data_IF_536705175892
#
_entry.id   IF_536705175892
#
_cell.length_a   1.000
_cell.length_b   1.000
_cell.length_c   1.000
_cell.angle_alpha   90.00
_cell.angle_beta   90.00
_cell.angle_gamma   90.00
#
_symmetry.space_group_name_H-M   'P 1'
#
loop_
_entity.id
_entity.type
_entity.pdbx_description
1 polymer ?
#
# COMPACT_ATOMS: atom_id res chain seq x y z
N UNK A 1 34.81 -18.09 -4.08
CA UNK A 1 34.08 -19.05 -3.90
C UNK A 1 33.00 -18.50 -3.56
N UNK A 2 31.56 -18.00 -3.82
CA UNK A 2 30.67 -17.54 -3.55
C UNK A 2 29.82 -17.91 -2.89
N UNK A 3 29.85 -17.46 -1.43
CA UNK A 3 28.44 -17.75 -0.47
C UNK A 3 26.96 -18.04 -0.63
N UNK A 4 26.51 -19.35 -0.90
CA UNK A 4 25.51 -19.23 -0.98
C UNK A 4 24.10 -18.19 -0.87
N UNK A 5 23.79 -17.28 -1.41
CA UNK A 5 22.67 -16.83 -0.81
C UNK A 5 21.84 -17.07 0.27
N UNK A 6 21.66 -16.26 0.97
CA UNK A 6 20.51 -17.03 2.09
C UNK A 6 18.95 -17.14 1.46
N UNK A 7 18.56 -18.21 2.39
CA UNK A 7 16.98 -18.06 1.36
C UNK A 7 16.18 -16.93 1.40
N UNK A 8 16.42 -16.24 2.60
CA UNK A 8 15.71 -14.63 2.66
C UNK A 8 16.17 -13.71 1.16
N UNK A 9 17.54 -13.92 0.73
CA UNK A 9 18.10 -12.94 0.11
C UNK A 9 17.43 -13.30 -1.44
N UNK A 10 16.61 -14.28 -1.41
CA UNK A 10 16.15 -15.33 -2.31
C UNK A 10 14.54 -14.91 -2.38
N UNK A 11 13.96 -15.17 -1.50
CA UNK A 11 12.66 -14.95 -1.43
C UNK A 11 12.41 -13.57 -1.41
N UNK A 12 12.59 -12.61 -1.11
CA UNK A 12 12.50 -10.83 -0.95
C UNK A 12 12.04 -10.89 -2.55
N UNK A 13 13.52 -10.60 -3.19
CA UNK A 13 13.28 -10.21 -4.23
C UNK A 13 12.09 -10.97 -5.28
N UNK A 14 12.29 -12.52 -5.44
CA UNK A 14 11.15 -13.38 -5.98
C UNK A 14 9.91 -12.93 -5.27
N UNK A 15 9.36 -12.84 -4.48
CA UNK A 15 8.29 -12.45 -3.76
C UNK A 15 7.89 -10.56 -4.91
N UNK A 16 8.71 -10.24 -4.61
CA UNK A 16 8.80 -9.27 -5.59
C UNK A 16 8.35 -9.00 -6.47
N UNK A 17 9.15 -9.30 -7.46
CA UNK A 17 9.12 -9.95 -9.03
C UNK A 17 7.52 -10.55 -9.29
N UNK A 18 7.00 -11.91 -8.17
CA UNK A 18 5.82 -12.30 -8.60
C UNK A 18 4.82 -11.32 -8.12
N UNK A 19 4.81 -10.32 -7.74
CA UNK A 19 3.58 -9.05 -7.23
C UNK A 19 4.21 -8.10 -8.18
N UNK A 20 5.14 -7.30 -9.15
CA UNK A 20 5.38 -7.08 -9.82
C UNK A 20 4.89 -7.24 -11.41
N UNK A 21 4.79 -8.67 -11.63
CA UNK A 21 4.37 -9.15 -12.92
C UNK A 21 2.72 -9.38 -12.33
N UNK A 22 2.76 -9.70 -11.73
CA UNK A 22 0.76 -9.83 -11.10
C UNK A 22 0.41 -8.20 -11.98
N UNK A 23 0.83 -7.09 -11.24
CA UNK A 23 0.86 -6.34 -10.81
C UNK A 23 0.33 -5.54 -12.65
N UNK A 24 1.36 -5.84 -13.32
CA UNK A 24 1.19 -5.58 -14.60
C UNK A 24 0.69 -6.52 -15.68
N UNK A 25 -0.08 -7.73 -14.79
CA UNK A 25 -0.93 -8.17 -15.35
C UNK A 25 -2.01 -8.04 -15.15
N UNK A 26 -2.44 -7.20 -14.02
CA UNK A 26 -3.64 -5.95 -13.38
C UNK A 26 -4.13 -5.29 -14.68
N UNK A 27 -2.99 -4.66 -14.73
CA UNK A 27 -3.44 -3.08 -15.57
C UNK A 27 -3.46 -3.33 -17.09
N UNK A 28 -2.90 -4.43 -17.88
CA UNK A 28 -2.67 -4.94 -19.24
C UNK A 28 -3.56 -6.11 -19.82
N UNK A 29 -4.55 -7.13 -18.23
CA UNK A 29 -5.43 -7.64 -19.00
C UNK A 29 -7.04 -7.21 -19.59
N UNK A 30 -7.85 -8.32 -19.68
CA UNK A 30 -9.04 -7.82 -20.12
C UNK A 30 -9.54 -9.11 -18.97
N UNK A 31 -11.00 -7.94 -18.56
CA UNK A 31 -11.11 -6.83 -17.86
C UNK A 31 -9.44 -6.40 -16.78
N UNK A 32 -9.28 -5.23 -17.09
CA UNK A 32 -8.03 -4.77 -16.15
C UNK A 32 -8.66 -4.41 -15.12
N UNK A 33 -7.68 -4.15 -13.96
CA UNK A 33 -8.02 -3.66 -13.02
C UNK A 33 -9.17 -2.38 -12.46
N UNK A 34 -8.93 -1.57 -13.54
CA UNK A 34 -9.15 0.04 -13.53
C UNK A 34 -11.08 -0.58 -13.87
N UNK A 35 -11.05 -1.19 -15.17
CA UNK A 35 -12.57 -2.13 -15.34
C UNK A 35 -13.29 -2.08 -14.12
N UNK A 36 -12.64 -3.17 -13.39
CA UNK A 36 -13.14 -4.28 -12.02
C UNK A 36 -13.95 -2.90 -11.36
N UNK A 37 -12.59 -2.09 -10.98
CA UNK A 37 -13.20 -0.63 -10.00
C UNK A 37 -14.17 -0.30 -10.69
N UNK A 38 -14.02 0.43 -11.95
CA UNK A 38 -15.39 1.08 -12.15
C UNK A 38 -16.75 0.20 -12.36
N UNK A 39 -16.47 -0.96 -12.56
CA UNK A 39 -18.08 -1.60 -12.23
C UNK A 39 -18.40 -1.73 -10.69
N UNK A 40 -17.39 -1.61 -9.92
CA UNK A 40 -18.21 -1.84 -8.30
C UNK A 40 -17.48 -0.67 -7.68
N UNK A 41 -18.55 0.65 -8.09
CA UNK A 41 -17.97 1.56 -7.00
C UNK A 41 -18.27 1.56 -5.73
N UNK A 42 -17.41 2.27 -4.58
CA UNK A 42 -17.53 1.84 -3.86
C UNK A 42 -17.37 3.17 -2.24
N UNK A 43 -17.79 2.89 -1.79
CA UNK A 43 -17.78 3.96 -0.29
C UNK A 43 -16.27 4.32 -0.14
N UNK A 44 -15.08 3.44 -0.44
CA UNK A 44 -13.54 3.94 -0.46
C UNK A 44 -12.72 3.73 -1.81
N UNK A 45 -13.57 4.44 -2.43
CA UNK A 45 -12.46 4.22 -3.84
C UNK A 45 -11.53 5.32 -4.03
N UNK A 46 -10.05 5.43 -3.73
CA UNK A 46 -9.34 6.21 -4.09
C UNK A 46 -8.85 6.24 -5.62
N UNK A 47 -8.65 7.87 -6.24
CA UNK A 47 -8.56 7.76 -7.37
C UNK A 47 -7.47 7.53 -8.12
N UNK A 48 -7.75 6.73 -9.07
CA UNK A 48 -6.41 5.34 -9.73
C UNK A 48 -5.33 6.59 -9.88
N UNK A 49 -4.98 7.52 -10.38
CA UNK A 49 -3.98 8.03 -10.59
C UNK A 49 -3.29 8.68 -8.90
N UNK A 50 -4.70 8.72 -7.71
CA UNK A 50 -3.39 8.85 -6.58
C UNK A 50 -2.62 7.48 -6.27
N UNK A 51 -3.18 6.38 -6.51
CA UNK A 51 -2.60 4.99 -6.31
C UNK A 51 -1.27 4.73 -7.09
N UNK A 52 -1.25 5.17 -8.02
CA UNK A 52 -0.30 5.08 -9.02
C UNK A 52 1.00 6.26 -8.83
N UNK A 53 0.46 7.43 -7.66
CA UNK A 53 1.15 8.43 -7.43
C UNK A 53 1.90 7.54 -6.20
N UNK A 54 1.36 7.16 -5.21
CA UNK A 54 1.48 6.35 -4.37
C UNK A 54 2.43 4.90 -3.94
N UNK A 55 2.25 4.21 -5.11
CA UNK A 55 2.43 2.58 -5.76
C UNK A 55 4.32 3.34 -6.14
N UNK A 56 4.34 4.03 -7.38
CA UNK A 56 5.37 4.13 -7.87
C UNK A 56 6.68 4.55 -6.93
N UNK A 57 6.78 5.65 -5.92
CA UNK A 57 7.77 5.78 -5.09
C UNK A 57 7.82 4.95 -4.06
N UNK A 58 6.73 4.07 -3.63
CA UNK A 58 7.22 2.85 -3.14
C UNK A 58 7.88 2.11 -3.97
N UNK A 59 7.85 1.27 -5.00
CA UNK A 59 8.56 0.52 -5.40
C UNK A 59 9.81 1.04 -5.78
N UNK A 60 10.16 2.27 -6.07
CA UNK A 60 11.66 2.57 -5.74
C UNK A 60 12.19 2.63 -4.41
N UNK A 61 11.84 2.83 -3.24
CA UNK A 61 12.61 2.43 -1.98
C UNK A 61 12.19 0.98 -1.54
N UNK A 62 11.40 -0.06 -2.34
CA UNK A 62 11.54 -1.38 -2.42
C UNK A 62 12.65 -1.97 -2.83
N UNK A 63 12.99 -1.31 -4.08
CA UNK A 63 13.75 -1.70 -5.28
C UNK A 63 15.58 -1.66 -4.17
N UNK A 64 15.22 -0.46 -3.61
CA UNK A 64 16.43 0.17 -3.16
C UNK A 64 16.77 -0.49 -1.24
N UNK A 65 15.55 -1.10 -0.94
CA UNK A 65 15.89 -1.79 0.33
C UNK A 65 15.89 -3.21 0.01
N UNK A 66 15.63 -3.98 -1.20
CA UNK A 66 16.43 -5.02 -1.84
C UNK A 66 17.77 -5.74 -2.39
N UNK A 67 18.15 -4.38 -3.27
CA UNK A 67 19.35 -3.97 -3.38
C UNK A 67 20.50 -4.32 -2.47
N UNK A 68 20.18 -3.20 -0.93
CA UNK A 68 20.67 -3.26 0.49
C UNK A 68 20.62 -5.05 0.90
N UNK A 69 19.51 -5.41 1.22
CA UNK A 69 19.57 -6.85 1.47
C UNK A 69 20.25 -7.68 0.81
N UNK A 70 20.21 -7.78 -0.10
CA UNK A 70 21.15 -8.98 -0.93
C UNK A 70 22.22 -8.30 -0.93
N UNK A 71 22.92 -7.37 -1.18
CA UNK A 71 24.28 -6.99 -1.00
C UNK A 71 25.05 -7.53 0.15
N UNK A 72 24.24 -7.52 1.28
CA UNK A 72 24.32 -8.13 2.68
C UNK A 72 25.48 -7.33 3.37
N UNK A 73 25.45 -5.59 2.74
CA UNK A 73 26.24 -4.66 3.26
C UNK A 73 25.82 -4.10 4.69
N UNK A 74 26.68 -4.07 5.54
CA UNK A 74 26.13 -3.04 6.83
C UNK A 74 26.57 -4.43 8.39
N UNK A 75 26.38 -3.27 9.37
CA UNK A 75 26.60 -3.79 11.14
C UNK A 75 25.70 -5.22 10.53
N UNK A 76 26.32 -5.90 11.77
CA UNK A 76 25.21 -7.22 11.87
C UNK A 76 24.22 -6.88 12.26
N UNK A 77 23.83 -5.81 13.43
CA UNK A 77 22.42 -5.02 13.48
C UNK A 77 21.54 -4.64 12.47
N UNK A 78 22.51 -3.54 11.67
CA UNK A 78 21.80 -3.40 9.79
C UNK A 78 21.24 -4.60 9.39
N UNK A 79 21.99 -5.69 9.21
CA UNK A 79 21.39 -6.61 8.34
C UNK A 79 20.34 -7.50 9.29
N UNK A 80 20.24 -7.82 10.13
CA UNK A 80 19.15 -8.18 11.14
C UNK A 80 17.83 -7.63 10.82
N UNK A 81 18.52 -6.48 10.64
CA UNK A 81 17.00 -5.23 10.41
C UNK A 81 16.72 -5.78 9.16
N UNK A 82 17.14 -5.42 8.46
CA UNK A 82 16.89 -5.96 6.69
C UNK A 82 16.30 -7.25 7.09
N UNK A 83 16.86 -8.08 7.47
CA UNK A 83 16.49 -9.78 7.60
C UNK A 83 15.16 -9.94 7.98
N UNK A 84 14.74 -9.48 9.01
CA UNK A 84 13.39 -9.03 10.13
C UNK A 84 12.30 -8.66 9.14
N UNK A 85 12.61 -7.52 8.53
CA UNK A 85 11.44 -7.66 7.39
C UNK A 85 10.90 -8.40 5.97
N UNK A 86 12.35 -9.74 5.97
CA UNK A 86 11.62 -10.44 4.60
C UNK A 86 10.14 -11.17 4.78
N UNK A 87 10.13 -11.56 5.81
CA UNK A 87 9.30 -12.88 5.99
C UNK A 87 8.02 -11.92 5.71
N UNK A 88 7.13 -10.50 6.59
CA UNK A 88 6.19 -10.05 6.09
C UNK A 88 6.47 -9.22 5.15
N UNK A 89 7.51 -9.10 4.35
CA UNK A 89 7.24 -8.65 2.87
C UNK A 89 6.72 -10.02 1.71
N UNK A 90 7.58 -10.97 2.18
CA UNK A 90 7.03 -12.38 1.17
C UNK A 90 5.69 -12.58 1.35
N UNK A 91 5.14 -12.13 2.41
CA UNK A 91 3.80 -12.49 2.52
C UNK A 91 2.94 -11.70 2.16
N UNK A 92 3.27 -10.35 2.13
CA UNK A 92 2.40 -9.53 2.22
C UNK A 92 2.69 -9.19 -0.33
N UNK A 93 3.75 -9.17 -0.72
CA UNK A 93 3.95 -9.36 -1.81
C UNK A 93 2.98 -10.61 -2.88
N UNK A 94 3.15 -12.13 -1.95
CA UNK A 94 2.41 -13.10 -2.50
C UNK A 94 0.87 -13.02 -2.11
N UNK A 95 0.42 -11.93 -1.02
CA UNK A 95 -1.30 -11.95 -1.04
C UNK A 95 -1.51 -10.74 -1.91
N UNK A 96 -0.78 -9.58 -2.09
CA UNK A 96 -1.31 -8.57 -3.02
C UNK A 96 -1.03 -9.13 -4.63
N UNK A 97 0.14 -9.89 -4.86
CA UNK A 97 -0.35 -10.70 -6.51
C UNK A 97 -0.93 -11.67 -6.38
N UNK A 98 -1.38 -11.96 -5.13
CA UNK A 98 -2.68 -13.33 -5.56
C UNK A 98 -4.12 -12.72 -5.59
N UNK A 99 -4.19 -11.24 -4.69
CA UNK A 99 -5.10 -10.76 -4.52
C UNK A 99 -5.85 -9.93 -6.37
N UNK A 100 -4.85 -9.60 -7.26
CA UNK A 100 -4.78 -9.01 -8.29
C UNK A 100 -5.45 -10.35 -9.40
N UNK A 101 -5.41 -11.50 -9.25
CA UNK A 101 -5.31 -12.36 -10.24
C UNK A 101 -7.27 -12.45 -9.48
N UNK A 102 -7.82 -12.57 -8.22
CA UNK A 102 -9.12 -12.54 -7.96
C UNK A 102 -9.75 -11.30 -8.46
N UNK A 103 -9.18 -10.06 -8.45
CA UNK A 103 -9.62 -8.83 -8.75
C UNK A 103 -10.12 -8.85 -9.51
N UNK A 104 -8.68 -9.09 -11.05
CA UNK A 104 -9.71 -9.01 -12.12
C UNK A 104 -10.58 -10.49 -12.77
N UNK A 105 -11.02 -11.26 -11.62
CA UNK A 105 -11.61 -12.20 -12.02
C UNK A 105 -13.34 -11.72 -11.06
N UNK A 106 -13.15 -10.48 -11.05
CA UNK A 106 -14.24 -9.63 -10.18
C UNK A 106 -14.66 -10.55 -8.95
N UNK A 107 -13.93 -11.60 -8.33
CA UNK A 107 -13.80 -12.46 -7.03
C UNK A 107 -13.81 -11.45 -5.76
N UNK A 108 -14.61 -10.65 -5.47
CA UNK A 108 -14.30 -9.62 -4.38
C UNK A 108 -14.14 -9.57 -2.89
N UNK A 109 -14.69 -10.43 -3.41
CA UNK A 109 -14.95 -11.28 -1.48
C UNK A 109 -13.96 -12.20 -1.32
N UNK A 110 -13.28 -13.03 -2.08
CA UNK A 110 -12.00 -14.04 -2.24
C UNK A 110 -10.79 -12.89 -2.08
N UNK A 111 -10.97 -11.99 -3.11
CA UNK A 111 -9.98 -10.97 -2.97
C UNK A 111 -9.54 -10.30 -1.66
N UNK A 112 -10.34 -10.42 -1.44
CA UNK A 112 -10.79 -9.57 0.72
C UNK A 112 -9.79 -10.15 1.43
N UNK A 113 -9.80 -11.65 1.13
CA UNK A 113 -9.32 -12.39 2.30
C UNK A 113 -7.45 -12.08 2.30
N UNK A 114 -6.89 -11.90 0.98
CA UNK A 114 -5.84 -12.04 0.63
C UNK A 114 -5.33 -10.60 1.21
N UNK A 115 -6.09 -9.52 0.69
CA UNK A 115 -5.91 -7.96 1.53
C UNK A 115 -5.83 -7.78 3.30
N UNK A 116 -6.58 -8.72 3.48
CA UNK A 116 -6.80 -9.31 4.80
C UNK A 116 -5.58 -9.43 5.78
N UNK A 117 -5.38 -10.71 5.29
CA UNK A 117 -4.12 -11.52 5.55
C UNK A 117 -3.00 -10.66 5.59
N UNK A 118 -2.74 -9.75 4.32
CA UNK A 118 -1.72 -8.84 4.15
C UNK A 118 -1.85 -8.05 4.93
N UNK A 119 -2.51 -7.07 5.13
CA UNK A 119 -3.11 -6.08 6.02
C UNK A 119 -2.86 -6.28 7.57
N UNK A 120 -3.27 -7.88 8.13
CA UNK A 120 -3.05 -8.05 9.33
C UNK A 120 -1.70 -8.26 9.76
N UNK A 121 -1.20 -8.80 8.62
CA UNK A 121 0.69 -9.27 9.11
C UNK A 121 1.17 -7.76 8.67
N UNK A 122 1.54 -6.64 8.26
CA UNK A 122 1.90 -6.03 8.19
C UNK A 122 1.60 -4.69 9.18
N UNK A 123 0.21 -4.57 9.79
CA UNK A 123 0.46 -4.25 11.18
C UNK A 123 0.95 -4.54 12.37
N UNK A 124 0.66 -5.88 12.37
CA UNK A 124 0.99 -6.86 13.38
C UNK A 124 2.61 -6.91 13.49
N UNK A 125 3.29 -6.29 12.28
CA UNK A 125 4.74 -6.38 12.02
C UNK A 125 5.36 -4.75 12.52
N UNK A 126 4.83 -4.10 12.49
CA UNK A 126 5.05 -2.48 12.33
C UNK A 126 4.88 -2.74 14.04
N UNK A 127 3.66 -3.62 14.68
CA UNK A 127 2.80 -2.80 16.27
C UNK A 127 3.96 -3.71 17.15
N UNK A 128 4.29 -4.60 16.67
CA UNK A 128 4.76 -5.88 17.54
C UNK A 128 6.47 -6.38 17.49
N UNK A 129 6.75 -6.27 15.99
CA UNK A 129 8.28 -6.66 15.93
C UNK A 129 9.19 -5.90 15.45
N UNK A 130 8.73 -4.63 14.32
CA UNK A 130 9.45 -3.52 14.27
C UNK A 130 10.49 -3.09 15.52
N UNK A 131 11.43 -2.95 15.55
CA UNK A 131 12.53 -1.88 16.40
C UNK A 131 12.56 -0.75 16.56
N UNK A 132 12.49 -0.05 17.14
CA UNK A 132 12.62 1.70 17.38
C UNK A 132 13.55 2.04 15.85
N UNK A 133 12.83 3.05 15.30
CA UNK A 133 13.73 3.92 14.76
C UNK A 133 15.21 4.35 15.20
N UNK A 134 16.16 4.26 14.25
CA UNK A 134 17.68 4.68 14.18
C UNK A 134 17.81 5.21 13.27
N UNK A 135 17.43 6.42 13.21
CA UNK A 135 17.79 7.97 12.73
C UNK A 135 19.30 7.79 11.46
N UNK A 136 20.10 7.73 12.35
CA UNK A 136 21.43 7.26 11.98
C UNK A 136 21.63 6.08 10.92
N UNK A 137 20.72 5.35 11.00
CA UNK A 137 20.95 3.92 9.93
C UNK A 137 20.49 4.28 8.84
N UNK A 138 20.68 4.09 7.36
CA UNK A 138 19.99 3.95 6.51
C UNK A 138 19.77 2.80 5.94
N UNK A 139 19.83 1.70 6.80
CA UNK A 139 19.08 0.53 6.92
C UNK A 139 17.85 0.00 7.60
N UNK A 140 17.85 0.56 8.88
CA UNK A 140 16.80 1.19 9.80
C UNK A 140 15.66 2.09 8.84
N UNK A 141 16.34 3.26 8.42
CA UNK A 141 15.13 4.15 8.13
C UNK A 141 14.27 3.57 6.96
N UNK A 142 15.20 2.88 5.78
CA UNK A 142 14.70 2.61 4.66
C UNK A 142 13.90 1.22 5.22
N UNK A 143 14.13 0.57 5.55
CA UNK A 143 12.95 -0.47 6.93
C UNK A 143 11.68 0.00 7.08
N UNK A 144 12.25 0.83 7.82
CA UNK A 144 10.36 1.40 8.60
C UNK A 144 10.07 2.42 7.64
N UNK A 145 10.75 2.73 6.07
CA UNK A 145 9.97 3.17 5.03
C UNK A 145 9.04 2.00 4.25
N UNK A 146 9.53 1.28 3.98
CA UNK A 146 9.17 -0.15 3.45
C UNK A 146 8.40 -0.47 4.14
N UNK A 147 8.54 -0.92 5.60
CA UNK A 147 7.18 -1.45 6.47
C UNK A 147 5.90 -0.43 6.61
N UNK A 148 6.17 0.78 6.69
CA UNK A 148 4.75 1.57 7.09
C UNK A 148 4.31 2.06 6.15
N UNK A 149 5.21 1.84 4.61
CA UNK A 149 4.38 2.13 3.85
C UNK A 149 3.44 1.25 3.29
N UNK A 150 4.20 -0.42 3.27
CA UNK A 150 3.14 -1.27 3.26
C UNK A 150 1.88 -1.57 4.64
N UNK A 151 2.11 -1.50 5.40
CA UNK A 151 0.88 -1.17 6.10
C UNK A 151 -0.13 -0.57 5.89
N UNK A 152 0.42 1.11 5.57
CA UNK A 152 -0.39 2.50 5.58
C UNK A 152 -1.51 1.72 3.97
N UNK A 153 -0.54 1.35 3.23
CA UNK A 153 -1.45 0.81 1.79
C UNK A 153 -2.33 -0.43 2.33
N UNK A 154 -1.81 -1.22 3.42
CA UNK A 154 -2.45 -2.74 3.34
C UNK A 154 -4.01 -1.65 4.00
N UNK A 155 -3.90 -0.73 5.01
CA UNK A 155 -5.07 -0.37 5.66
C UNK A 155 -6.27 -0.01 4.65
N UNK A 156 -5.38 0.81 3.87
CA UNK A 156 -6.46 1.65 2.78
C UNK A 156 -6.85 0.41 1.62
N UNK A 157 -6.05 -0.47 1.41
CA UNK A 157 -6.24 -1.46 0.33
C UNK A 157 -7.45 -2.38 1.02
N UNK A 158 -7.29 -2.48 2.77
CA UNK A 158 -8.84 -3.15 2.81
C UNK A 158 -10.07 -2.72 3.45
N UNK A 159 -9.88 -0.92 3.56
CA UNK A 159 -10.92 -0.40 3.39
C UNK A 159 -11.67 -0.35 1.90
N UNK A 160 -10.82 0.12 1.13
CA UNK A 160 -11.55 -0.18 -0.48
C UNK A 160 -11.71 -1.51 -1.30
N UNK A 161 -11.11 -2.37 -1.00
CA UNK A 161 -11.52 -4.25 -1.47
C UNK A 161 -13.02 -4.37 -0.33
N UNK A 162 -12.73 -3.93 0.74
CA UNK A 162 -14.35 -4.33 1.84
C UNK A 162 -15.23 -3.78 1.14
N UNK A 163 -15.36 -2.75 1.27
CA UNK A 163 -16.48 -1.86 0.32
C UNK A 163 -16.66 -1.96 -1.03
N UNK A 164 -15.51 -2.51 -1.91
CA UNK A 164 -16.07 -2.89 -2.98
C UNK A 164 -16.77 -4.60 -3.07
N UNK A 165 -16.42 -5.35 -2.15
CA UNK A 165 -16.84 -6.81 -1.84
C UNK A 165 -18.13 -6.63 -1.26
N UNK A 166 -18.47 -6.12 -0.17
CA UNK A 166 -19.87 -5.90 0.53
C UNK A 166 -20.41 -4.78 0.64
N UNK A 167 -20.02 -3.91 -0.01
CA UNK A 167 -20.60 -2.61 -0.01
C UNK A 167 -20.82 -1.92 -1.46
N UNK A 168 -20.90 -2.55 -2.52
CA UNK A 168 -21.15 -2.12 -3.47
C UNK A 168 -22.43 -1.20 -3.78
N UNK A 169 -21.94 -0.21 -4.52
CA UNK A 169 -22.81 0.93 -4.79
C UNK A 169 -23.60 1.52 -3.62
N UNK A 170 -22.89 1.70 -2.57
CA UNK A 170 -23.06 2.20 -1.40
C UNK A 170 -21.91 3.40 -0.82
N UNK A 171 -22.78 4.93 -1.78
CA UNK A 171 -21.89 6.15 -1.46
C UNK A 171 -21.42 6.05 0.36
N UNK A 172 -20.43 6.34 0.36
CA UNK A 172 -19.82 6.99 2.02
C UNK A 172 -20.51 8.14 2.71
N UNK A 173 -20.91 7.65 3.70
CA UNK A 173 -21.95 8.10 4.23
C UNK A 173 -20.83 9.60 5.28
N UNK A 174 -21.31 10.59 5.79
CA UNK A 174 -20.94 11.64 6.08
C UNK A 174 -19.89 11.57 7.51
N UNK A 175 -20.46 10.84 8.37
CA UNK A 175 -19.89 9.75 9.62
C UNK A 175 -18.57 9.15 9.21
N UNK A 176 -18.78 8.17 8.07
CA UNK A 176 -18.00 7.04 7.91
C UNK A 176 -16.85 7.81 7.25
N UNK A 177 -16.84 9.36 6.50
CA UNK A 177 -15.04 10.04 6.04
C UNK A 177 -14.82 11.21 7.18
N UNK A 178 -15.91 10.90 8.05
CA UNK A 178 -15.05 11.74 8.92
C UNK A 178 -14.28 10.75 10.02
N UNK A 179 -14.88 9.57 10.17
CA UNK A 179 -13.87 8.97 11.46
C UNK A 179 -12.86 7.63 10.38
N UNK A 180 -13.41 8.16 9.07
CA UNK A 180 -11.76 8.05 8.06
C UNK A 180 -10.71 9.13 8.27
N UNK A 181 -10.89 10.31 8.65
CA UNK A 181 -10.15 11.52 8.49
C UNK A 181 -10.01 11.55 10.08
N UNK A 182 -10.49 11.32 11.04
CA UNK A 182 -9.86 11.06 12.06
C UNK A 182 -8.98 10.23 12.57
N UNK A 183 -9.61 9.03 12.27
CA UNK A 183 -8.72 7.30 12.00
C UNK A 183 -7.47 7.58 11.53
N UNK A 184 -7.46 8.09 10.21
CA UNK A 184 -5.92 8.18 9.59
C UNK A 184 -4.93 9.53 10.05
N UNK A 185 -5.80 10.95 10.70
CA UNK A 185 -4.93 11.94 11.46
C UNK A 185 -4.39 11.10 13.16
N UNK A 186 -5.15 10.16 13.43
CA UNK A 186 -5.02 9.90 14.68
C UNK A 186 -3.64 8.98 14.74
N UNK A 187 -4.13 8.05 13.96
CA UNK A 187 -2.56 6.64 13.38
C UNK A 187 -1.98 7.75 12.67
N UNK A 188 -2.22 8.93 12.12
CA UNK A 188 -0.66 9.81 11.91
C UNK A 188 -0.73 10.44 12.97
N UNK A 189 -0.88 10.38 14.24
CA UNK A 189 0.06 11.68 15.41
C UNK A 189 0.24 10.28 16.10
N UNK A 190 -0.56 9.21 16.41
CA UNK A 190 0.29 8.35 16.98
C UNK A 190 1.67 7.47 16.58
N UNK A 191 1.88 7.78 15.21
CA UNK A 191 2.90 7.15 14.77
C UNK A 191 4.16 8.41 14.29
N UNK A 192 5.55 7.74 14.52
CA UNK A 192 6.57 8.83 13.70
C UNK A 192 5.88 8.91 12.62
N UNK A 193 6.66 10.25 12.11
CA UNK A 193 6.47 11.32 10.91
C UNK A 193 6.68 10.40 9.84
N UNK A 194 7.47 9.37 9.90
CA UNK A 194 7.27 8.85 8.26
C UNK A 194 5.96 8.05 7.95
N UNK A 195 5.36 7.32 9.01
CA UNK A 195 3.99 6.82 8.90
C UNK A 195 2.71 8.08 9.37
N UNK A 196 2.83 8.98 9.58
CA UNK A 196 2.48 9.91 10.20
C UNK A 196 2.23 10.69 8.56
N UNK A 197 3.20 10.95 7.67
CA UNK A 197 2.82 11.98 6.74
C UNK A 197 2.32 10.93 5.60
N UNK A 198 2.41 9.36 5.79
CA UNK A 198 1.78 8.74 4.46
C UNK A 198 0.02 8.90 4.77
N UNK A 199 0.06 8.99 6.16
CA UNK A 199 -1.55 9.07 6.41
C UNK A 199 -2.28 10.22 6.20
N UNK A 200 -1.74 11.19 6.72
CA UNK A 200 -1.72 12.69 6.29
C UNK A 200 -2.09 12.65 4.93
N UNK A 201 -0.98 12.34 3.81
CA UNK A 201 -1.22 12.80 2.53
C UNK A 201 -2.46 12.10 1.67
N UNK A 202 -2.62 10.66 2.42
CA UNK A 202 -3.51 9.73 1.64
C UNK A 202 -5.07 10.65 2.39
N UNK A 203 -4.80 10.97 3.73
CA UNK A 203 -5.97 11.82 3.91
C UNK A 203 -6.60 13.41 3.26
N UNK A 204 -5.64 14.20 3.23
CA UNK A 204 -5.52 15.60 2.82
C UNK A 204 -6.36 15.47 1.03
N UNK A 205 -6.02 14.23 0.51
CA UNK A 205 -6.22 14.22 -1.03
C UNK A 205 -7.58 13.60 -1.39
N UNK A 206 -8.35 12.72 -0.09
CA UNK A 206 -9.51 12.17 -0.24
C UNK A 206 -10.62 13.37 0.37
N UNK A 207 -10.33 15.06 0.61
CA UNK A 207 -10.72 15.90 0.55
C UNK A 207 -11.11 16.90 -0.57
N UNK A 208 -9.62 16.79 -1.53
CA UNK A 208 -9.74 17.21 -2.70
C UNK A 208 -10.94 16.84 -3.63
N UNK A 209 -11.68 16.21 -4.01
CA UNK A 209 -12.41 15.62 -4.32
C UNK A 209 -13.92 15.96 -4.47
N UNK A 210 -13.95 17.41 -3.81
CA UNK A 210 -15.51 18.21 -3.74
C UNK A 210 -15.51 19.51 -5.07
N UNK A 211 -14.37 19.91 -5.58
CA UNK A 211 -14.09 21.16 -6.45
C UNK A 211 -14.29 20.63 -7.77
N UNK A 212 -14.21 19.45 -8.31
CA UNK A 212 -14.16 19.19 -9.43
C UNK A 212 -15.47 18.74 -9.95
N UNK A 213 -16.24 18.08 -9.55
CA UNK A 213 -17.85 18.20 -9.87
C UNK A 213 -19.20 19.16 -9.60
N UNK A 214 -18.53 20.07 -9.04
CA UNK A 214 -19.49 21.57 -8.70
C UNK A 214 -19.38 22.47 -9.84
N UNK A 215 -18.69 22.45 -11.45
CA UNK A 215 -18.00 22.82 -12.07
C UNK A 215 -19.04 22.80 -13.87
N UNK A 216 -20.17 21.70 -13.39
CA UNK A 216 -20.54 21.35 -14.73
C UNK A 216 -22.24 21.88 -14.53
N UNK A 217 -21.99 23.21 -15.15
CA UNK A 217 -23.28 24.29 -14.67
C UNK A 217 -23.04 25.49 -15.05
N UNK A 218 -22.97 26.05 -15.97
CA UNK A 218 -23.59 27.63 -16.66
C UNK A 218 -22.86 28.66 -16.17
N UNK A 219 -21.71 29.16 -16.91
CA UNK A 219 -21.98 30.67 -17.12
C UNK A 219 -20.96 31.19 -16.20
N UNK A 220 -20.55 32.66 -17.34
CA UNK A 220 -19.23 33.56 -16.96
C UNK A 220 -18.28 34.00 -16.93
N UNK A 221 -17.39 33.55 -17.79
CA UNK A 221 -16.91 35.48 -18.04
C UNK A 221 -16.05 35.91 -17.65
N UNK A 222 -14.62 35.55 -17.90
CA UNK A 222 -13.25 36.76 -18.22
C UNK A 222 -12.77 36.97 -17.04
N UNK A 223 -11.55 37.60 -16.93
CA UNK A 223 -10.62 38.86 -16.22
C UNK A 223 -9.88 38.17 -15.44
N UNK A 224 -8.43 37.63 -15.51
CA UNK A 224 -7.01 38.24 -16.58
C UNK A 224 -6.31 37.27 -16.91
#
# INVERSE_FOLDING_TARGET
>A
MGAAPSTLRMLAPLSFAFNFVAQQYGMFSTPNMLDVHNANPAAFSPQPYFIAGFFFPQQLFQLAWLWKLCRGAGTEQERNELEGLVWPYVVGNVCIGTWMFFWNANALATSNVFVALNTLTQLAYVAAVLPPLRTRSAASRLTHVVAKTFAGIGVLDLLHNTSAAYYGGVPPSGLVKVATGVGFAAAASASDWIFGACLVRCWGRMRGLRRGLWAGGIGARGCD
#
